data_IF_242827134706
#
_entry.id   IF_242827134706
#
_cell.length_a   1.000
_cell.length_b   1.000
_cell.length_c   1.000
_cell.angle_alpha   90.00
_cell.angle_beta   90.00
_cell.angle_gamma   90.00
#
_symmetry.space_group_name_H-M   'P 1'
#
loop_
_entity.id
_entity.type
_entity.pdbx_description
1 polymer ?
#
# COMPACT_ATOMS: atom_id res chain seq x y z
N UNK A 1 -16.37 -5.20 17.32
CA UNK A 1 -15.38 -5.28 17.28
C UNK A 1 -14.55 -4.79 16.86
N UNK A 2 -13.77 -3.67 16.90
CA UNK A 2 -12.73 -3.10 16.05
C UNK A 2 -11.17 -3.95 16.60
N UNK A 3 -10.72 -4.02 15.70
CA UNK A 3 -9.40 -5.17 15.68
C UNK A 3 -8.29 -4.06 15.04
N UNK A 4 -7.14 -4.79 15.85
CA UNK A 4 -5.44 -3.51 15.16
C UNK A 4 -4.81 -4.64 15.22
N UNK A 5 -3.58 -4.41 14.09
CA UNK A 5 -2.62 -5.83 13.48
C UNK A 5 -2.16 -5.99 12.26
N UNK A 6 -1.13 -6.14 11.77
CA UNK A 6 -0.78 -6.20 10.18
C UNK A 6 -1.89 -7.42 9.30
N UNK A 7 -2.31 -7.61 9.94
CA UNK A 7 -3.53 -8.89 9.32
C UNK A 7 -4.92 -7.71 9.03
N UNK A 8 -4.96 -6.54 9.95
CA UNK A 8 -5.78 -5.47 9.13
C UNK A 8 -5.30 -4.34 8.42
N UNK A 9 -3.78 -4.26 7.87
CA UNK A 9 -3.28 -3.06 6.98
C UNK A 9 -3.23 -4.51 5.61
N UNK A 10 -2.85 -5.50 5.85
CA UNK A 10 -3.23 -6.13 4.43
C UNK A 10 -3.86 -6.21 3.46
N UNK A 11 -5.41 -6.18 4.09
CA UNK A 11 -6.12 -6.14 3.56
C UNK A 11 -6.07 -4.75 2.54
N UNK A 12 -5.97 -3.42 3.01
CA UNK A 12 -5.69 -2.07 2.70
C UNK A 12 -5.06 -2.42 1.63
N UNK A 13 -4.08 -3.13 1.26
CA UNK A 13 -2.80 -3.60 0.13
C UNK A 13 -3.49 -4.31 -0.97
N UNK A 14 -4.07 -5.27 -0.55
CA UNK A 14 -4.66 -5.96 -1.60
C UNK A 14 -5.96 -5.47 -2.05
N UNK A 15 -6.83 -4.60 -1.31
CA UNK A 15 -7.36 -3.88 -1.75
C UNK A 15 -6.99 -2.81 -2.71
N UNK A 16 -6.25 -2.39 -2.67
CA UNK A 16 -5.31 -1.00 -3.76
C UNK A 16 -4.71 -1.81 -4.55
N UNK A 17 -4.48 -2.90 -4.69
CA UNK A 17 -4.08 -3.76 -5.74
C UNK A 17 -5.20 -3.82 -6.79
N UNK A 18 -6.22 -4.73 -6.41
CA UNK A 18 -7.33 -4.63 -6.93
C UNK A 18 -7.65 -3.14 -7.40
N UNK A 19 -7.70 -2.48 -7.03
CA UNK A 19 -8.04 -0.85 -7.20
C UNK A 19 -7.07 -0.92 -8.80
N UNK A 20 -5.64 -0.67 -8.59
CA UNK A 20 -4.73 -0.15 -9.54
C UNK A 20 -5.22 -0.89 -10.95
N UNK A 21 -5.28 -3.01 -10.40
CA UNK A 21 -5.37 -3.68 -11.64
C UNK A 21 -6.51 -3.63 -12.81
N UNK A 22 -8.04 -2.97 -11.84
CA UNK A 22 -9.01 -2.70 -12.54
C UNK A 22 -8.98 -1.23 -13.22
N UNK A 23 -8.46 -0.21 -12.20
CA UNK A 23 -7.89 1.07 -13.22
C UNK A 23 -7.63 1.09 -14.38
N UNK A 24 -6.21 0.24 -14.28
CA UNK A 24 -5.09 -0.07 -15.37
C UNK A 24 -5.68 -0.98 -16.20
N UNK A 25 -6.67 -1.80 -15.87
CA UNK A 25 -7.06 -2.77 -16.87
C UNK A 25 -5.66 -3.82 -17.30
N UNK A 26 -5.31 -4.26 -16.50
CA UNK A 26 -4.34 -4.70 -16.15
C UNK A 26 -3.92 -5.41 -15.50
N UNK A 27 -3.89 -7.22 -15.66
CA UNK A 27 -3.88 -8.51 -14.64
C UNK A 27 -3.05 -7.74 -13.32
N UNK A 28 -3.58 -8.25 -12.08
CA UNK A 28 -2.94 -8.19 -10.90
C UNK A 28 -1.84 -9.32 -11.08
N UNK A 29 -0.09 -8.69 -10.60
CA UNK A 29 0.54 -9.22 -10.63
C UNK A 29 1.74 -8.75 -9.60
N UNK A 30 3.43 -8.98 -9.59
CA UNK A 30 4.25 -8.53 -9.11
C UNK A 30 4.49 -6.96 -8.94
N UNK A 31 4.40 -6.87 -10.42
CA UNK A 31 4.25 -5.17 -10.88
C UNK A 31 3.41 -4.40 -9.89
N UNK A 32 2.74 -4.78 -9.29
CA UNK A 32 1.60 -3.97 -8.32
C UNK A 32 2.26 -3.47 -6.87
N UNK A 33 3.36 -4.30 -6.15
CA UNK A 33 4.11 -3.79 -5.41
C UNK A 33 4.80 -2.67 -5.47
N UNK A 34 5.45 -2.84 -6.84
CA UNK A 34 6.50 -1.67 -7.06
C UNK A 34 5.14 -0.74 -7.46
N UNK A 35 4.39 -0.73 -8.22
CA UNK A 35 3.37 0.80 -8.13
C UNK A 35 3.18 1.55 -6.84
N UNK A 36 2.49 0.36 -5.86
CA UNK A 36 2.02 1.04 -4.54
C UNK A 36 2.95 1.70 -4.22
N UNK A 37 4.42 1.02 -4.01
CA UNK A 37 5.76 1.68 -3.62
C UNK A 37 5.77 3.05 -4.18
N UNK A 38 5.87 2.85 -5.08
CA UNK A 38 6.18 4.21 -6.35
C UNK A 38 4.96 5.38 -6.04
N UNK A 39 3.76 5.30 -5.65
CA UNK A 39 2.80 6.29 -5.39
C UNK A 39 2.54 6.32 -4.17
N UNK A 40 3.16 5.44 -2.52
CA UNK A 40 2.90 5.87 -1.52
C UNK A 40 3.71 6.88 -0.91
N UNK A 41 3.05 7.73 0.29
CA UNK A 41 3.27 8.72 0.76
C UNK A 41 5.02 8.69 1.28
N UNK A 42 5.76 9.03 0.83
CA UNK A 42 6.82 9.32 1.91
C UNK A 42 6.97 10.00 3.07
N UNK A 43 7.91 9.10 3.86
CA UNK A 43 8.56 9.79 5.32
C UNK A 43 7.29 10.25 5.96
N UNK A 44 6.00 9.42 5.98
CA UNK A 44 4.85 9.92 6.79
C UNK A 44 5.10 9.39 8.11
N UNK A 45 5.50 8.21 8.28
CA UNK A 45 5.72 7.27 9.17
C UNK A 45 6.28 7.72 10.44
N UNK A 46 6.19 7.79 11.61
CA UNK A 46 7.48 8.57 13.07
C UNK A 46 7.50 6.75 13.54
N UNK A 47 8.55 6.84 14.40
CA UNK A 47 8.80 6.01 15.17
C UNK A 47 9.31 4.54 14.86
N UNK A 48 9.36 4.52 13.33
CA UNK A 48 9.89 3.28 12.85
C UNK A 48 11.26 2.83 12.81
N UNK A 49 11.80 1.65 13.24
CA UNK A 49 12.87 0.78 13.34
C UNK A 49 13.84 0.85 12.30
N UNK A 50 15.44 1.53 12.37
CA UNK A 50 16.07 2.10 11.50
C UNK A 50 16.09 1.35 10.32
N UNK A 51 16.28 1.76 9.25
CA UNK A 51 16.80 0.50 7.95
C UNK A 51 15.23 0.33 7.24
N UNK A 52 14.04 0.45 7.90
CA UNK A 52 13.02 0.37 7.47
C UNK A 52 12.40 1.38 6.39
N UNK A 53 11.54 1.01 5.14
CA UNK A 53 11.22 1.60 4.47
C UNK A 53 10.09 2.31 4.90
N UNK A 54 10.30 3.86 4.29
CA UNK A 54 9.59 4.81 5.21
C UNK A 54 8.34 5.30 4.00
N UNK A 55 7.11 4.08 3.59
CA UNK A 55 5.87 4.01 2.61
C UNK A 55 4.49 4.00 3.09
N UNK A 56 4.07 5.08 3.30
CA UNK A 56 2.60 4.98 3.62
C UNK A 56 1.50 4.49 2.43
N UNK A 57 0.68 3.42 2.00
CA UNK A 57 0.00 3.37 0.81
C UNK A 57 -0.88 4.57 0.63
N UNK A 58 -1.44 4.28 -0.56
CA UNK A 58 -1.50 5.96 -1.16
C UNK A 58 -2.53 5.64 -2.58
N UNK A 59 -3.66 5.84 -2.64
CA UNK A 59 -4.62 5.63 -3.93
C UNK A 59 -4.06 6.61 -5.00
N UNK A 60 -3.41 7.74 -4.64
CA UNK A 60 -4.08 8.68 -5.94
C UNK A 60 -4.92 9.45 -6.13
N UNK A 61 -6.20 9.58 -5.17
CA UNK A 61 -7.39 9.99 -5.50
C UNK A 61 -7.50 11.82 -4.78
N UNK A 62 -6.14 12.44 -4.44
CA UNK A 62 -6.01 13.62 -4.19
C UNK A 62 -5.11 14.14 -4.40
#
# INVERSE_FOLDING_TARGET
ATLTGTSMASPHIAGLGAYFAALLRKPAGPWLCTEIQRLATRNAIKDQVPNTVNLLAFNGAT
#
